data_IF_490125547995
#
_entry.id   IF_490125547995
#
_cell.length_a   1.000
_cell.length_b   1.000
_cell.length_c   1.000
_cell.angle_alpha   90.00
_cell.angle_beta   90.00
_cell.angle_gamma   90.00
#
_symmetry.space_group_name_H-M   'P 1'
#
loop_
_entity.id
_entity.type
_entity.pdbx_description
1 polymer ?
#
# COMPACT_ATOMS: atom_id res chain seq x y z
N UNK A 1 10.42 13.49 13.18
CA UNK A 1 11.29 12.85 13.45
C UNK A 1 10.81 11.19 14.12
N UNK A 2 11.07 10.58 13.12
CA UNK A 2 10.82 9.10 13.64
C UNK A 2 12.12 8.90 14.63
N UNK A 3 12.18 8.53 15.75
CA UNK A 3 12.91 8.33 16.71
C UNK A 3 13.15 6.66 16.31
N UNK A 4 14.70 6.85 15.40
CA UNK A 4 14.92 5.21 15.72
C UNK A 4 15.10 4.71 17.18
N UNK A 5 14.73 4.38 18.05
CA UNK A 5 15.14 4.00 19.50
C UNK A 5 16.56 2.72 19.24
N UNK A 6 17.59 2.62 19.24
CA UNK A 6 18.52 1.86 19.06
C UNK A 6 18.65 1.72 20.80
N UNK A 7 18.23 0.43 20.61
CA UNK A 7 18.06 -0.31 21.27
C UNK A 7 19.40 -1.05 22.15
N UNK A 8 20.03 -0.43 22.17
CA UNK A 8 21.43 -1.47 23.07
C UNK A 8 21.72 -2.45 23.71
N UNK A 9 21.95 -3.71 23.18
CA UNK A 9 21.90 -5.01 23.69
C UNK A 9 20.51 -6.12 23.14
N UNK A 10 19.41 -5.61 22.41
CA UNK A 10 18.52 -6.28 22.05
C UNK A 10 18.50 -7.49 20.75
N UNK A 11 18.57 -8.50 21.34
CA UNK A 11 18.68 -9.40 19.93
C UNK A 11 17.14 -9.56 19.26
N UNK A 12 17.16 -9.35 18.01
CA UNK A 12 16.02 -9.76 17.36
C UNK A 12 15.61 -11.23 16.80
N UNK A 13 14.82 -12.04 17.76
CA UNK A 13 14.09 -12.82 17.69
C UNK A 13 13.26 -13.39 16.65
N UNK A 14 12.86 -12.18 16.28
CA UNK A 14 11.49 -12.37 14.97
C UNK A 14 11.39 -11.34 14.37
N UNK A 15 10.63 -11.68 13.23
CA UNK A 15 10.00 -10.56 12.66
C UNK A 15 8.48 -10.74 12.54
N UNK A 16 7.90 -10.07 12.69
CA UNK A 16 5.92 -10.30 12.47
C UNK A 16 5.41 -9.19 11.56
N UNK A 17 4.71 -9.66 10.41
CA UNK A 17 4.08 -8.46 9.45
C UNK A 17 2.22 -8.54 9.85
N UNK A 18 2.01 -7.43 10.17
CA UNK A 18 0.83 -7.57 10.43
C UNK A 18 -0.08 -6.27 9.82
N UNK A 19 -0.75 -6.18 9.62
CA UNK A 19 -1.86 -4.91 9.17
C UNK A 19 -1.39 -4.17 10.08
N UNK A 20 -1.66 -2.61 9.36
CA UNK A 20 -1.44 -1.13 10.56
C UNK A 20 -3.12 -1.43 11.34
N UNK A 21 -2.76 -1.16 12.51
CA UNK A 21 -3.91 -0.81 13.09
C UNK A 21 -4.47 0.76 12.83
N UNK A 22 -5.72 1.06 13.09
CA UNK A 22 -6.51 2.49 12.48
C UNK A 22 -5.37 3.30 13.13
N UNK A 23 -5.19 3.23 14.72
CA UNK A 23 -4.36 4.27 15.55
C UNK A 23 -3.10 4.58 14.81
N UNK A 24 -2.48 3.49 14.68
CA UNK A 24 -1.16 3.01 14.15
C UNK A 24 -1.09 4.27 12.95
N UNK A 25 -2.34 3.57 11.66
CA UNK A 25 -2.60 4.74 10.54
C UNK A 25 -2.39 6.24 11.02
N UNK A 26 -3.52 6.55 11.86
CA UNK A 26 -3.40 8.00 12.11
C UNK A 26 -1.68 8.50 12.65
N UNK A 27 -1.62 7.91 13.20
CA UNK A 27 -0.41 8.33 13.91
C UNK A 27 1.19 8.41 13.16
N UNK A 28 0.68 7.87 12.03
CA UNK A 28 2.17 7.71 11.43
C UNK A 28 1.39 8.50 9.91
N UNK A 29 0.37 9.00 9.85
CA UNK A 29 -0.47 9.80 8.71
C UNK A 29 0.03 11.50 8.98
N UNK A 30 0.16 12.41 8.20
CA UNK A 30 0.71 13.61 8.18
C UNK A 30 -0.51 14.73 7.78
N UNK A 31 -1.58 13.95 7.45
CA UNK A 31 -2.86 14.43 6.78
C UNK A 31 -3.98 13.76 6.94
N UNK A 32 -5.14 13.99 6.99
CA UNK A 32 -6.44 13.51 6.71
C UNK A 32 -7.11 13.84 5.24
N UNK A 33 -7.57 13.11 4.34
CA UNK A 33 -8.25 13.75 3.64
C UNK A 33 -9.53 13.34 3.20
N UNK A 34 -9.97 14.96 3.29
CA UNK A 34 -11.56 14.66 2.67
C UNK A 34 -11.73 15.73 1.26
N UNK A 35 -10.48 16.46 0.64
CA UNK A 35 -11.39 16.94 -0.12
C UNK A 35 -11.23 16.30 -1.43
N UNK A 36 -12.25 16.13 -2.75
CA UNK A 36 -12.45 15.13 -3.26
C UNK A 36 -11.54 16.24 -4.75
N UNK A 37 -11.07 17.57 -4.61
CA UNK A 37 -10.10 18.18 -5.22
C UNK A 37 -9.13 18.06 -5.38
N UNK A 38 -8.11 17.84 -6.66
CA UNK A 38 -6.90 17.25 -6.53
C UNK A 38 -6.00 18.85 -6.64
N UNK A 39 -6.47 19.83 -7.20
CA UNK A 39 -5.63 20.89 -7.04
C UNK A 39 -7.11 22.41 -7.19
N UNK A 40 -6.91 23.10 -7.11
CA UNK A 40 -7.20 24.44 -7.05
C UNK A 40 -6.63 25.58 -7.69
N UNK A 41 -6.87 26.20 -8.32
CA UNK A 41 -6.48 27.18 -9.73
C UNK A 41 -4.27 26.59 -10.05
N UNK A 42 -4.19 25.20 -10.18
CA UNK A 42 -2.85 24.70 -10.61
C UNK A 42 -2.13 24.31 -9.21
N UNK A 43 -2.69 24.78 -8.11
CA UNK A 43 -2.04 24.52 -6.44
C UNK A 43 -2.68 23.14 -6.15
N UNK A 44 -1.43 22.08 -5.87
CA UNK A 44 -2.39 21.17 -4.83
C UNK A 44 -3.37 21.69 -3.73
N UNK A 45 -4.36 21.12 -3.58
CA UNK A 45 -5.77 21.52 -2.71
C UNK A 45 -5.46 21.36 -1.58
N UNK A 46 -5.43 21.73 -0.27
CA UNK A 46 -5.26 21.28 1.01
C UNK A 46 -6.14 20.40 1.46
N UNK A 47 -5.79 19.03 2.01
CA UNK A 47 -7.03 17.99 2.73
C UNK A 47 -6.99 17.11 1.18
N UNK A 48 -6.51 17.29 0.13
CA UNK A 48 -6.45 16.26 -0.79
C UNK A 48 -5.73 15.23 -1.51
N UNK A 49 -5.62 15.39 -2.38
CA UNK A 49 -5.26 13.34 -2.84
C UNK A 49 -3.24 14.19 -2.93
N UNK A 50 -3.13 15.31 -3.50
CA UNK A 50 -2.24 15.75 -3.64
C UNK A 50 -1.40 17.04 -3.12
N UNK A 51 -1.71 17.06 -1.35
CA UNK A 51 -1.65 17.73 -0.32
C UNK A 51 0.07 17.52 -0.38
N UNK A 52 0.64 18.64 -0.48
CA UNK A 52 1.90 19.19 -0.18
C UNK A 52 2.79 18.57 0.86
N UNK A 53 1.97 18.23 1.83
CA UNK A 53 2.24 17.60 3.45
C UNK A 53 2.65 15.62 2.72
N UNK A 54 2.17 15.39 2.15
CA UNK A 54 2.38 13.97 2.09
C UNK A 54 3.47 14.15 0.53
N UNK A 55 4.24 14.83 0.46
CA UNK A 55 5.60 15.13 -0.24
C UNK A 55 5.20 15.95 -1.71
N UNK A 56 6.21 16.25 -2.51
CA UNK A 56 6.05 16.59 -3.50
C UNK A 56 6.40 15.85 -4.62
N UNK A 57 6.20 16.28 -5.96
CA UNK A 57 6.79 15.72 -7.19
C UNK A 57 7.15 16.91 -7.99
N UNK A 58 6.91 17.99 -8.22
CA UNK A 58 7.15 19.24 -8.91
C UNK A 58 8.75 19.44 -8.39
N UNK A 59 9.65 19.98 -9.70
CA UNK A 59 11.30 20.26 -9.17
C UNK A 59 10.95 21.26 -8.44
N UNK A 60 10.16 22.31 -8.72
CA UNK A 60 9.85 23.24 -7.63
C UNK A 60 9.46 22.89 -6.29
N UNK A 61 10.31 23.66 -4.96
CA UNK A 61 9.24 23.88 -3.92
C UNK A 61 9.86 22.86 -3.06
N UNK A 62 9.49 22.65 -2.03
CA UNK A 62 9.68 22.28 -0.34
C UNK A 62 8.31 20.94 -0.05
N UNK A 63 8.81 20.08 0.59
CA UNK A 63 7.67 19.56 1.27
C UNK A 63 7.27 19.91 3.04
N UNK A 64 6.37 20.10 3.02
CA UNK A 64 5.18 21.20 4.07
C UNK A 64 5.58 20.06 5.48
N UNK A 65 6.20 19.00 5.26
CA UNK A 65 6.21 17.72 6.93
C UNK A 65 7.80 17.93 6.99
N UNK A 66 8.82 17.77 5.74
CA UNK A 66 9.87 17.86 6.16
C UNK A 66 10.63 18.73 5.50
N UNK A 67 10.53 19.91 5.08
CA UNK A 67 11.30 20.77 4.42
C UNK A 67 12.03 20.26 3.28
N UNK A 68 12.09 19.05 2.83
CA UNK A 68 13.24 18.33 1.64
C UNK A 68 12.54 18.82 0.12
N UNK A 69 13.18 18.88 -0.82
CA UNK A 69 13.10 18.71 -2.19
C UNK A 69 12.77 17.44 -2.40
N UNK A 70 11.85 17.69 -3.70
CA UNK A 70 11.67 16.32 -4.29
C UNK A 70 12.55 15.24 -4.53
N UNK A 71 13.78 15.49 -4.57
CA UNK A 71 14.95 14.45 -4.82
C UNK A 71 15.46 13.74 -3.48
N UNK A 72 14.98 14.78 -2.22
CA UNK A 72 15.32 14.15 -0.81
C UNK A 72 14.48 13.95 0.11
N UNK A 73 13.05 13.98 -0.33
CA UNK A 73 11.76 14.09 0.43
C UNK A 73 11.27 12.31 -0.22
N UNK A 74 11.63 11.68 1.23
CA UNK A 74 10.72 10.22 1.05
C UNK A 74 9.57 9.86 0.84
N UNK A 75 8.73 10.83 1.29
CA UNK A 75 7.07 10.56 0.67
C UNK A 75 6.87 10.85 2.35
N UNK A 76 5.50 10.76 2.59
CA UNK A 76 5.00 11.21 4.15
C UNK A 76 3.16 10.26 3.23
N UNK A 77 3.27 9.41 4.76
CA UNK A 77 1.67 9.23 4.11
C UNK A 77 0.66 9.75 5.07
N UNK A 78 -1.03 9.89 4.01
CA UNK A 78 -1.77 10.67 4.74
C UNK A 78 -3.07 9.44 4.65
N UNK A 79 -4.26 9.41 5.78
CA UNK A 79 -5.21 8.36 5.58
C UNK A 79 -6.31 9.16 5.51
N UNK A 80 -6.97 8.02 4.68
CA UNK A 80 -9.12 8.35 4.77
C UNK A 80 -9.66 7.74 5.73
N UNK A 81 -10.30 8.67 6.63
CA UNK A 81 -11.62 8.28 7.36
C UNK A 81 -12.34 7.64 6.85
N UNK A 82 -13.19 6.14 6.94
CA UNK A 82 -14.03 5.62 6.31
C UNK A 82 -15.43 5.59 7.03
N UNK A 83 -16.24 6.66 6.32
CA UNK A 83 -17.63 6.41 7.00
C UNK A 83 -18.42 5.53 7.89
N UNK A 84 -18.15 4.32 7.03
CA UNK A 84 -18.46 3.22 8.00
C UNK A 84 -17.16 2.02 7.98
N UNK A 85 -17.33 0.77 8.87
CA UNK A 85 -16.49 -0.09 8.88
C UNK A 85 -16.78 -0.79 7.53
N UNK A 86 -15.46 -0.97 6.60
CA UNK A 86 -15.54 -2.33 5.43
C UNK A 86 -14.61 -3.50 5.73
N UNK A 87 -15.12 -4.49 5.11
CA UNK A 87 -13.94 -5.67 4.96
C UNK A 87 -12.82 -4.95 4.26
N UNK A 88 -11.68 -5.82 4.77
CA UNK A 88 -10.59 -6.14 4.25
C UNK A 88 -10.33 -6.83 3.44
N UNK A 89 -10.05 -6.72 1.95
CA UNK A 89 -9.92 -7.84 0.87
C UNK A 89 -9.16 -9.00 1.21
N UNK A 90 -8.28 -8.71 1.72
CA UNK A 90 -6.99 -9.70 2.20
C UNK A 90 -7.49 -10.48 3.25
N UNK A 91 -8.19 -10.27 4.14
CA UNK A 91 -8.29 -10.48 5.48
C UNK A 91 -9.57 -11.22 5.81
N UNK A 92 -10.73 -10.90 4.88
CA UNK A 92 -11.65 -11.67 5.02
C UNK A 92 -11.92 -13.28 5.02
N UNK A 93 -10.80 -13.78 4.66
CA UNK A 93 -10.95 -15.48 4.87
C UNK A 93 -10.44 -15.70 6.33
N UNK A 94 -9.93 -14.67 7.07
CA UNK A 94 -8.93 -14.85 8.31
C UNK A 94 -10.59 -14.64 9.21
N UNK A 95 -11.29 -13.89 8.41
CA UNK A 95 -12.28 -13.52 9.53
C UNK A 95 -13.89 -14.54 9.80
N UNK A 96 -13.97 -15.25 8.36
CA UNK A 96 -14.43 -16.50 8.07
C UNK A 96 -13.90 -17.40 9.16
N UNK A 97 -12.73 -17.73 9.36
CA UNK A 97 -11.93 -18.80 9.68
C UNK A 97 -12.45 -19.08 11.38
N UNK A 98 -12.10 -17.45 11.90
CA UNK A 98 -12.49 -17.16 13.29
C UNK A 98 -14.23 -17.12 13.80
N UNK A 99 -15.13 -16.68 12.91
CA UNK A 99 -16.17 -17.15 13.15
C UNK A 99 -16.71 -18.86 12.88
N UNK A 100 -15.97 -19.18 12.30
CA UNK A 100 -16.16 -20.80 12.54
C UNK A 100 -15.73 -21.54 13.45
N UNK A 101 -15.10 -20.82 14.19
CA UNK A 101 -14.18 -21.61 15.35
C UNK A 101 -14.50 -21.40 16.42
N UNK A 102 -15.94 -20.06 16.66
CA UNK A 102 -16.12 -20.04 17.54
C UNK A 102 -18.14 -20.35 17.34
N UNK A 103 -18.47 -20.32 18.65
CA UNK A 103 -20.20 -20.23 18.27
C UNK A 103 -20.83 -18.85 18.67
N UNK A 104 -21.39 -18.87 17.78
CA UNK A 104 -22.38 -17.38 17.84
C UNK A 104 -23.05 -17.07 18.38
N UNK A 105 -23.34 -18.52 19.69
CA UNK A 105 -24.94 -17.94 20.52
C UNK A 105 -23.66 -17.41 22.01
N UNK A 106 -22.93 -18.27 22.65
CA UNK A 106 -22.05 -18.03 23.91
C UNK A 106 -20.46 -17.88 23.60
N UNK A 107 -20.19 -17.47 22.49
CA UNK A 107 -18.81 -16.92 22.22
C UNK A 107 -17.30 -17.78 22.50
N UNK A 108 -17.71 -19.12 22.94
CA UNK A 108 -16.81 -20.04 23.70
C UNK A 108 -16.15 -20.55 22.23
N UNK A 109 -14.94 -20.67 22.25
CA UNK A 109 -14.32 -21.55 21.01
C UNK A 109 -14.45 -22.84 21.43
N UNK A 110 -15.01 -23.28 19.85
CA UNK A 110 -15.37 -24.90 19.58
C UNK A 110 -13.87 -25.23 19.32
N UNK A 111 -13.70 -26.75 19.73
CA UNK A 111 -13.36 -27.70 19.75
C UNK A 111 -12.45 -28.28 18.14
N UNK A 112 -11.31 -28.16 17.79
CA UNK A 112 -10.95 -28.34 16.11
C UNK A 112 -11.65 -29.71 15.33
N UNK A 113 -12.18 -30.54 16.07
CA UNK A 113 -12.91 -31.56 15.49
C UNK A 113 -13.81 -31.63 14.91
N UNK A 114 -14.07 -29.95 15.26
CA UNK A 114 -16.16 -29.87 14.56
C UNK A 114 -15.60 -28.99 12.82
N UNK A 115 -14.40 -29.48 12.52
CA UNK A 115 -14.77 -28.07 11.19
C UNK A 115 -15.13 -29.09 10.15
N UNK A 116 -15.63 -30.38 9.53
CA UNK A 116 -15.84 -31.40 8.61
C UNK A 116 -17.31 -31.79 8.82
N UNK A 117 -18.31 -31.52 10.17
CA UNK A 117 -19.90 -32.10 10.31
C UNK A 117 -20.84 -31.37 9.70
N UNK A 118 -21.79 -31.62 9.57
CA UNK A 118 -22.66 -30.78 8.58
C UNK A 118 -23.82 -30.75 9.78
N UNK A 119 -23.93 -31.54 10.87
CA UNK A 119 -24.54 -30.76 11.87
C UNK A 119 -24.06 -30.60 13.37
N UNK A 120 -23.38 -29.34 13.89
CA UNK A 120 -22.29 -29.01 14.37
C UNK A 120 -23.14 -28.53 15.65
N UNK A 121 -23.18 -29.02 17.10
CA UNK A 121 -23.61 -28.63 18.01
C UNK A 121 -22.72 -28.35 18.93
N UNK A 122 -22.94 -26.75 19.44
CA UNK A 122 -21.86 -26.17 20.40
C UNK A 122 -22.27 -26.89 22.04
N UNK A 123 -20.76 -27.63 22.42
CA UNK A 123 -20.50 -28.03 23.07
C UNK A 123 -20.78 -27.73 24.73
N UNK A 124 -21.10 -25.98 24.78
CA UNK A 124 -21.13 -25.32 26.14
C UNK A 124 -22.60 -25.15 25.45
N UNK A 125 -22.97 -24.79 24.80
CA UNK A 125 -25.11 -24.03 24.87
C UNK A 125 -25.90 -25.13 24.40
N UNK A 126 -25.45 -26.13 23.53
CA UNK A 126 -26.39 -27.31 22.83
C UNK A 126 -26.96 -26.80 21.49
N UNK A 127 -26.56 -25.38 21.20
CA UNK A 127 -26.95 -24.51 19.94
C UNK A 127 -26.52 -24.98 18.53
N UNK A 128 -26.77 -25.29 17.56
CA UNK A 128 -26.35 -25.79 16.10
C UNK A 128 -26.15 -24.48 15.86
N UNK A 129 -24.97 -24.76 15.34
CA UNK A 129 -23.79 -23.41 14.45
C UNK A 129 -24.60 -23.14 13.35
N UNK A 130 -23.89 -22.30 13.03
CA UNK A 130 -25.06 -20.72 11.81
C UNK A 130 -23.42 -21.45 10.78
N UNK A 131 -23.94 -21.32 9.41
CA UNK A 131 -23.57 -21.70 8.22
C UNK A 131 -22.58 -20.63 7.80
N UNK A 132 -21.49 -20.57 7.40
CA UNK A 132 -21.14 -19.25 7.18
C UNK A 132 -19.86 -19.56 6.34
N UNK A 133 -20.93 -18.82 5.36
CA UNK A 133 -20.27 -19.08 3.78
C UNK A 133 -19.71 -17.18 3.14
N UNK A 134 -18.64 -17.76 2.63
CA UNK A 134 -18.40 -16.11 1.55
C UNK A 134 -19.59 -16.19 0.36
N UNK A 135 -20.46 -14.97 0.16
CA UNK A 135 -21.07 -15.14 -0.75
C UNK A 135 -19.99 -14.78 -2.24
N UNK A 136 -19.64 -13.29 -2.10
CA UNK A 136 -19.47 -13.27 -2.83
C UNK A 136 -17.71 -12.79 -2.52
N UNK A 137 -16.81 -11.97 -3.34
CA UNK A 137 -15.51 -12.03 -3.04
C UNK A 137 -14.90 -11.35 -2.15
N UNK A 138 -16.03 -10.67 -1.40
CA UNK A 138 -15.60 -9.43 -0.41
C UNK A 138 -16.85 -9.71 0.81
N UNK A 139 -18.02 -10.53 0.68
CA UNK A 139 -19.26 -10.13 2.05
C UNK A 139 -18.79 -11.61 2.52
N UNK A 140 -19.47 -11.77 3.56
CA UNK A 140 -19.43 -12.57 5.02
C UNK A 140 -20.90 -12.84 4.35
N UNK A 141 -21.45 -14.35 4.98
CA UNK A 141 -22.93 -14.66 5.03
C UNK A 141 -23.16 -15.61 5.77
N UNK A 142 -24.20 -15.56 7.27
CA UNK A 142 -24.66 -16.30 8.14
C UNK A 142 -25.92 -16.86 7.47
N UNK A 143 -25.88 -18.26 7.59
CA UNK A 143 -27.62 -18.73 7.28
C UNK A 143 -27.93 -18.28 6.08
N UNK A 144 -27.35 -17.65 5.18
CA UNK A 144 -27.71 -17.12 3.90
C UNK A 144 -28.14 -15.61 3.79
N UNK A 145 -28.13 -15.09 4.97
CA UNK A 145 -27.78 -13.49 5.48
C UNK A 145 -26.37 -12.98 5.61
N UNK A 146 -26.55 -12.02 4.36
CA UNK A 146 -25.49 -11.49 4.25
C UNK A 146 -24.95 -10.46 5.80
N UNK A 147 -23.95 -10.82 6.41
CA UNK A 147 -23.56 -10.22 7.69
C UNK A 147 -22.90 -8.70 6.69
N UNK A 148 -23.49 -7.45 7.40
CA UNK A 148 -22.69 -6.31 7.11
C UNK A 148 -21.60 -5.75 8.37
N UNK A 149 -20.20 -5.33 7.11
CA UNK A 149 -19.35 -4.72 8.40
C UNK A 149 -19.44 -4.48 9.61
N UNK A 150 -20.49 -3.63 10.19
CA UNK A 150 -21.07 -3.33 11.42
C UNK A 150 -21.33 -4.17 12.24
N UNK A 151 -21.93 -5.07 11.83
CA UNK A 151 -22.45 -6.48 12.71
C UNK A 151 -21.55 -7.07 13.12
N UNK A 152 -19.99 -7.29 12.19
CA UNK A 152 -18.93 -7.67 12.47
C UNK A 152 -18.08 -7.40 13.36
N UNK A 153 -17.91 -5.97 13.45
CA UNK A 153 -17.46 -5.41 14.22
C UNK A 153 -17.86 -5.49 15.96
N UNK A 154 -19.13 -5.76 16.05
CA UNK A 154 -19.67 -6.51 17.30
C UNK A 154 -19.80 -7.37 17.57
N UNK A 155 -19.58 -8.45 16.40
CA UNK A 155 -18.99 -9.85 16.71
C UNK A 155 -18.07 -10.09 17.23
N UNK A 156 -16.72 -9.17 16.33
CA UNK A 156 -15.42 -9.08 17.03
C UNK A 156 -14.88 -8.99 18.08
N UNK A 157 -16.24 -7.50 18.86
CA UNK A 157 -15.80 -7.03 19.81
C UNK A 157 -16.30 -8.42 21.21
N UNK A 158 -16.86 -9.75 21.33
CA UNK A 158 -17.40 -10.46 21.68
C UNK A 158 -16.34 -11.63 21.76
N UNK A 159 -15.75 -11.51 20.48
CA UNK A 159 -14.38 -12.60 20.40
C UNK A 159 -13.51 -12.28 20.99
N UNK A 160 -12.52 -13.09 22.14
CA UNK A 160 -11.64 -12.78 22.83
C UNK A 160 -10.43 -12.51 21.67
N UNK A 161 -10.43 -12.51 20.74
CA UNK A 161 -9.18 -13.04 19.77
C UNK A 161 -8.66 -11.84 18.86
N UNK A 162 -7.63 -10.98 19.63
CA UNK A 162 -7.43 -9.66 19.17
C UNK A 162 -6.86 -10.04 17.38
N UNK A 163 -6.22 -10.90 16.98
CA UNK A 163 -6.08 -11.21 15.63
C UNK A 163 -7.21 -10.86 14.51
N UNK A 164 -8.06 -10.51 14.85
CA UNK A 164 -9.31 -10.46 13.63
C UNK A 164 -9.60 -9.06 13.23
N UNK A 165 -9.33 -8.12 14.13
CA UNK A 165 -9.49 -6.66 14.21
C UNK A 165 -9.11 -6.08 12.65
N UNK A 166 -8.81 -6.56 12.44
CA UNK A 166 -7.38 -6.70 11.16
C UNK A 166 -8.07 -6.57 9.78
N UNK A 167 -9.05 -7.42 9.99
CA UNK A 167 -10.08 -7.84 8.99
C UNK A 167 -11.25 -6.55 8.56
N UNK A 168 -11.47 -5.85 9.09
CA UNK A 168 -12.34 -5.02 9.16
C UNK A 168 -11.41 -3.24 9.06
N UNK A 169 -11.74 -2.57 7.92
CA UNK A 169 -11.31 -1.31 7.87
C UNK A 169 -12.12 -0.22 8.06
N UNK A 170 -11.36 0.82 8.96
CA UNK A 170 -11.96 1.83 9.21
C UNK A 170 -11.51 3.19 8.97
N UNK A 171 -10.05 2.98 8.75
CA UNK A 171 -9.05 4.10 8.23
C UNK A 171 -8.62 3.06 7.35
N UNK A 172 -7.94 4.34 6.09
CA UNK A 172 -7.49 3.51 4.61
C UNK A 172 -6.46 4.60 4.81
N UNK A 173 -5.10 4.02 5.04
CA UNK A 173 -3.83 4.21 4.36
C UNK A 173 -3.67 5.37 2.85
N UNK A 174 -3.03 6.29 2.98
CA UNK A 174 -3.47 6.74 1.04
C UNK A 174 -1.44 7.29 1.42
N UNK A 175 -1.44 6.32 0.32
CA UNK A 175 0.36 6.40 -0.03
C UNK A 175 0.71 7.63 -0.30
N UNK A 176 2.42 7.96 0.04
CA UNK A 176 2.94 9.65 -0.72
C UNK A 176 2.80 9.46 -2.54
N UNK A 177 3.02 10.92 -1.94
CA UNK A 177 2.40 11.60 -3.40
C UNK A 177 3.78 10.89 -4.46
N UNK A 178 4.75 10.41 -4.26
CA UNK A 178 6.41 9.79 -4.99
C UNK A 178 5.68 8.26 -5.30
N UNK A 179 4.83 7.35 -4.51
CA UNK A 179 4.51 6.35 -5.39
C UNK A 179 3.55 6.73 -6.40
N UNK A 180 2.79 7.96 -6.45
CA UNK A 180 1.61 7.79 -7.34
C UNK A 180 1.67 9.14 -8.29
N UNK A 181 3.69 9.25 -8.56
CA UNK A 181 3.21 10.91 -9.65
C UNK A 181 2.81 11.37 -10.73
N UNK A 182 2.05 12.58 -10.81
CA UNK A 182 1.68 12.75 -12.29
C UNK A 182 2.60 13.16 -13.21
N UNK A 183 2.46 12.06 -14.47
CA UNK A 183 3.30 12.57 -15.55
C UNK A 183 2.52 13.20 -16.26
N UNK A 184 3.65 14.81 -16.49
CA UNK A 184 3.09 15.70 -17.56
C UNK A 184 3.54 15.47 -18.94
N UNK A 185 2.65 15.66 -19.69
CA UNK A 185 2.82 15.73 -21.08
C UNK A 185 2.32 16.64 -21.98
N UNK A 186 3.37 16.59 -22.78
CA UNK A 186 3.36 17.88 -23.84
C UNK A 186 3.76 19.08 -23.00
N UNK A 187 4.58 19.31 -22.34
CA UNK A 187 5.07 20.54 -21.50
C UNK A 187 4.37 20.39 -20.09
N UNK A 188 4.58 21.82 -19.72
CA UNK A 188 3.77 21.89 -17.90
C UNK A 188 2.14 21.75 -17.99
N UNK A 189 1.51 21.91 -19.42
CA UNK A 189 -0.45 22.33 -19.11
C UNK A 189 -1.08 20.91 -19.36
N UNK A 190 -0.53 19.65 -19.59
CA UNK A 190 -1.47 18.93 -19.40
C UNK A 190 -1.11 17.73 -18.20
N UNK A 191 -1.40 17.56 -17.21
CA UNK A 191 -1.24 16.41 -16.12
C UNK A 191 -1.72 15.37 -16.05
N UNK A 192 -0.95 13.54 -16.10
CA UNK A 192 -1.45 13.14 -16.41
C UNK A 192 -1.88 12.37 -14.88
N UNK A 193 -3.18 12.04 -14.81
CA UNK A 193 -3.39 11.36 -12.97
C UNK A 193 -2.77 9.80 -13.16
N UNK A 194 -2.02 9.11 -11.80
CA UNK A 194 -1.85 8.01 -11.75
C UNK A 194 -3.33 6.64 -11.03
N UNK A 195 -3.06 5.68 -11.97
CA UNK A 195 -4.35 4.55 -11.67
C UNK A 195 -4.85 4.84 -10.08
N UNK A 196 -3.84 4.61 -9.38
CA UNK A 196 -4.00 4.53 -7.89
C UNK A 196 -4.60 6.05 -7.29
N UNK A 197 -4.23 7.21 -8.16
CA UNK A 197 -4.91 8.93 -7.53
C UNK A 197 -6.11 8.29 -8.22
N UNK A 198 -7.03 8.08 -9.53
CA UNK A 198 -7.97 8.35 -10.10
C UNK A 198 -8.78 7.32 -9.51
N UNK A 199 -8.96 6.19 -8.56
CA UNK A 199 -8.91 5.12 -7.78
C UNK A 199 -9.31 5.91 -6.36
N UNK A 200 -8.42 6.36 -5.54
CA UNK A 200 -8.62 7.25 -4.58
C UNK A 200 -9.55 8.31 -4.93
N UNK A 201 -9.48 8.75 -5.58
CA UNK A 201 -10.52 9.76 -5.70
C UNK A 201 -11.82 9.30 -5.57
N UNK A 202 -12.29 8.47 -6.94
CA UNK A 202 -13.24 7.78 -6.65
C UNK A 202 -13.62 7.71 -5.23
N UNK A 203 -12.64 7.08 -4.21
CA UNK A 203 -13.13 6.17 -3.18
C UNK A 203 -13.57 7.71 -2.07
N UNK A 204 -12.68 8.59 -2.33
CA UNK A 204 -13.12 9.67 -1.34
C UNK A 204 -13.97 10.39 -2.04
N UNK A 205 -14.78 10.52 -2.83
CA UNK A 205 -16.52 10.79 -3.52
C UNK A 205 -17.50 10.14 -2.84
N UNK A 206 -17.28 8.85 -3.14
CA UNK A 206 -18.27 7.38 -2.47
C UNK A 206 -18.06 7.71 -1.06
N UNK A 207 -17.34 7.86 -0.27
CA UNK A 207 -17.11 7.95 1.29
C UNK A 207 -18.38 9.57 1.57
N UNK A 208 -17.29 10.35 1.09
CA UNK A 208 -18.35 11.49 1.74
C UNK A 208 -19.50 11.54 1.01
N UNK A 209 -19.96 10.80 0.00
CA UNK A 209 -21.75 10.55 -0.45
C UNK A 209 -22.34 9.86 0.66
N UNK A 210 -21.37 8.43 1.32
CA UNK A 210 -22.15 7.88 2.05
C UNK A 210 -22.08 8.42 3.61
N UNK A 211 -21.06 9.52 3.62
CA UNK A 211 -21.14 10.27 5.14
C UNK A 211 -22.43 11.10 4.77
N UNK A 212 -22.35 11.89 3.89
CA UNK A 212 -23.70 12.75 3.97
C UNK A 212 -24.99 11.94 3.72
N UNK A 213 -25.13 10.52 3.27
CA UNK A 213 -26.19 9.48 3.58
C UNK A 213 -26.90 9.24 4.98
N UNK A 214 -25.45 9.38 5.75
CA UNK A 214 -25.67 8.73 7.20
C UNK A 214 -25.99 9.91 8.06
N UNK A 215 -25.46 11.38 7.87
CA UNK A 215 -26.17 12.32 8.39
C UNK A 215 -27.26 13.06 8.45
N UNK A 216 -28.15 12.75 6.82
CA UNK A 216 -29.21 13.26 6.76
C UNK A 216 -30.42 12.31 7.20
N UNK A 217 -30.40 10.91 7.68
CA UNK A 217 -31.37 10.30 8.19
C UNK A 217 -31.87 9.44 7.46
N UNK A 218 -31.15 8.85 6.14
CA UNK A 218 -31.72 8.50 4.82
C UNK A 218 -33.11 7.66 5.21
N UNK A 219 -34.09 8.16 4.79
CA UNK A 219 -35.33 6.99 4.49
C UNK A 219 -35.52 5.85 3.94
N UNK A 220 -34.47 5.28 2.73
CA UNK A 220 -34.49 4.27 2.41
C UNK A 220 -33.40 3.27 2.38
N UNK A 221 -33.43 2.62 3.51
CA UNK A 221 -31.93 1.67 3.71
C UNK A 221 -31.27 0.15 2.71
N UNK A 222 -31.91 0.20 1.53
CA UNK A 222 -31.74 -0.65 0.29
C UNK A 222 -31.14 0.38 -0.63
N UNK A 223 -31.38 1.94 -0.47
CA UNK A 223 -30.21 2.80 -1.23
C UNK A 223 -28.74 2.73 -0.36
N UNK A 224 -28.74 2.73 0.58
CA UNK A 224 -27.34 2.81 1.76
C UNK A 224 -26.66 1.47 1.58
N UNK A 225 -27.16 0.45 1.60
CA UNK A 225 -26.84 -0.66 0.90
C UNK A 225 -25.56 -0.93 -0.30
N UNK A 226 -26.28 -0.32 -1.54
CA UNK A 226 -26.15 -0.20 -2.58
C UNK A 226 -25.12 0.95 -2.60
N UNK A 227 -24.72 1.77 -1.92
CA UNK A 227 -23.64 2.65 -2.08
C UNK A 227 -22.57 1.64 -0.97
N UNK A 228 -22.77 1.34 0.01
CA UNK A 228 -21.60 0.60 0.82
C UNK A 228 -21.46 -0.87 -0.23
N UNK A 229 -21.91 -1.53 -1.07
CA UNK A 229 -21.38 -2.28 -1.88
C UNK A 229 -20.47 -1.91 -2.57
N UNK A 230 -21.13 -0.73 -3.33
CA UNK A 230 -20.12 -0.09 -4.39
C UNK A 230 -18.65 0.50 -3.97
N UNK A 231 -18.54 1.05 -2.81
CA UNK A 231 -17.74 1.42 -1.83
C UNK A 231 -16.20 0.13 -1.41
N UNK A 232 -17.04 -0.37 -0.79
CA UNK A 232 -16.43 -2.06 -0.74
C UNK A 232 -15.69 -2.44 -2.28
N UNK A 233 -16.52 -2.30 -3.10
CA UNK A 233 -16.19 -3.12 -4.55
C UNK A 233 -14.88 -2.27 -5.15
N UNK A 234 -15.22 -1.08 -4.83
CA UNK A 234 -13.85 0.05 -5.30
C UNK A 234 -12.57 -0.09 -4.31
N UNK A 235 -13.08 -0.36 -3.00
CA UNK A 235 -11.40 -0.25 -2.46
C UNK A 235 -10.86 -1.70 -2.20
N UNK A 236 -11.86 -2.87 -3.18
CA UNK A 236 -11.73 -4.06 -2.71
C UNK A 236 -10.37 -4.15 -4.44
N UNK A 237 -10.85 -3.43 -5.51
CA UNK A 237 -10.15 -3.10 -6.46
C UNK A 237 -8.66 -2.28 -6.28
N UNK A 238 -8.65 -1.38 -5.45
CA UNK A 238 -7.68 -0.57 -5.38
C UNK A 238 -7.03 -1.51 -4.47
N UNK A 239 -7.07 -2.22 -4.02
CA UNK A 239 -6.24 -2.92 -3.03
C UNK A 239 -5.58 -4.57 -3.91
N UNK A 240 -6.45 -5.12 -4.43
CA UNK A 240 -6.37 -6.12 -5.29
C UNK A 240 -7.48 -6.73 -6.24
N UNK A 241 -6.64 -6.59 -7.65
CA UNK A 241 -7.26 -7.37 -9.16
C UNK A 241 -8.26 -8.25 -8.62
N UNK A 242 -9.60 -8.23 -8.73
CA UNK A 242 -10.33 -9.20 -8.95
C UNK A 242 -9.97 -10.51 -9.83
N UNK A 243 -9.65 -11.95 -9.49
CA UNK A 243 -9.51 -12.34 -10.75
C UNK A 243 -10.89 -13.14 -11.64
N UNK A 244 -11.38 -12.47 -11.12
CA UNK A 244 -13.49 -13.58 -11.31
C UNK A 244 -13.97 -12.38 -12.46
N UNK A 245 -13.21 -11.65 -12.90
CA UNK A 245 -14.12 -10.67 -14.38
C UNK A 245 -13.79 -11.40 -15.28
N UNK A 246 -14.36 -12.59 -15.58
CA UNK A 246 -14.25 -13.35 -16.93
C UNK A 246 -15.58 -13.14 -17.57
N UNK A 247 -16.69 -12.31 -16.99
CA UNK A 247 -18.03 -11.82 -17.67
C UNK A 247 -18.32 -10.34 -17.80
N UNK A 248 -18.00 -9.77 -18.77
CA UNK A 248 -19.12 -8.69 -18.83
C UNK A 248 -18.21 -6.95 -18.75
N UNK A 249 -17.13 -6.80 -18.04
CA UNK A 249 -16.89 -6.00 -17.87
C UNK A 249 -15.07 -5.36 -18.13
N UNK A 250 -15.33 -5.60 -19.21
CA UNK A 250 -13.53 -5.36 -20.11
C UNK A 250 -12.67 -3.94 -19.56
N UNK A 251 -13.78 -3.03 -19.18
CA UNK A 251 -13.00 -1.81 -18.82
C UNK A 251 -11.97 -1.63 -17.86
N UNK A 252 -11.94 -2.73 -16.92
CA UNK A 252 -11.20 -1.92 -15.75
C UNK A 252 -10.27 -3.26 -15.73
N UNK A 253 -9.66 -3.72 -16.57
CA UNK A 253 -8.48 -4.74 -16.73
C UNK A 253 -7.07 -4.22 -16.98
N UNK A 254 -7.32 -2.78 -17.35
CA UNK A 254 -5.81 -1.83 -17.63
C UNK A 254 -5.39 -1.11 -16.35
N UNK A 255 -6.64 -0.73 -15.49
CA UNK A 255 -6.07 -0.09 -13.89
C UNK A 255 -5.31 -1.32 -13.44
N UNK A 256 -3.90 -0.18 -12.89
CA UNK A 256 -3.08 -0.51 -11.54
C UNK A 256 -3.95 -0.84 -10.24
N UNK A 257 -3.55 -2.27 -9.54
CA UNK A 257 -3.88 -1.70 -8.20
C UNK A 257 -2.70 -1.83 -7.40
N UNK A 258 -2.77 -1.82 -6.07
CA UNK A 258 -1.50 -2.00 -5.18
C UNK A 258 -0.93 -3.26 -5.02
N UNK A 259 -1.89 -4.39 -5.19
CA UNK A 259 -1.21 -5.46 -5.54
C UNK A 259 -0.31 -5.68 -6.27
N UNK A 260 -0.82 -5.22 -7.33
CA UNK A 260 -0.12 -5.43 -9.24
C UNK A 260 1.36 -4.52 -8.78
N UNK A 261 1.22 -3.36 -8.33
CA UNK A 261 2.90 -2.98 -8.01
C UNK A 261 3.19 -3.80 -6.85
N UNK A 262 3.08 -4.40 -6.04
CA UNK A 262 4.22 -5.36 -5.30
C UNK A 262 4.59 -6.34 -5.64
N UNK A 263 3.71 -7.12 -6.40
CA UNK A 263 3.79 -8.80 -6.94
C UNK A 263 4.15 -8.73 -8.27
N UNK A 264 4.74 -9.78 -8.49
CA UNK A 264 5.35 -10.31 -10.28
C UNK A 264 6.66 -9.67 -10.38
N UNK A 265 7.38 -10.02 -11.83
CA UNK A 265 8.65 -10.14 -11.79
C UNK A 265 8.56 -8.56 -12.03
N UNK A 266 7.86 -7.71 -12.09
CA UNK A 266 8.17 -6.44 -12.11
C UNK A 266 7.59 -4.99 -10.96
N UNK A 267 7.04 -5.91 -9.74
CA UNK A 267 6.95 -5.80 -8.76
C UNK A 267 8.04 -5.17 -7.70
N UNK A 268 7.53 -4.09 -6.74
CA UNK A 268 8.94 -4.02 -6.04
C UNK A 268 9.16 -5.12 -5.12
N UNK A 269 9.26 -5.76 -4.80
CA UNK A 269 9.49 -6.89 -3.81
C UNK A 269 11.03 -7.25 -4.46
N UNK A 270 10.50 -7.98 -6.24
CA UNK A 270 11.17 -8.75 -6.92
C UNK A 270 12.32 -8.07 -7.85
N UNK A 271 11.38 -6.77 -7.97
CA UNK A 271 12.26 -5.58 -9.21
C UNK A 271 12.88 -4.59 -8.42
N UNK A 272 12.65 -4.50 -7.02
CA UNK A 272 13.46 -2.83 -6.73
C UNK A 272 14.37 -3.50 -5.17
N UNK A 273 13.83 -4.96 -4.70
CA UNK A 273 14.10 -5.20 -3.42
C UNK A 273 14.65 -6.24 -3.20
N UNK A 274 14.71 -7.86 -4.55
CA UNK A 274 15.77 -8.81 -4.37
C UNK A 274 16.54 -8.77 -5.44
N UNK A 275 16.34 -7.64 -6.05
CA UNK A 275 17.34 -7.22 -7.34
C UNK A 275 17.18 -5.67 -7.79
N UNK A 276 17.98 -5.35 -8.05
CA UNK A 276 17.82 -3.29 -8.64
C UNK A 276 19.30 -3.34 -9.48
N UNK A 277 18.89 -2.86 -10.81
CA UNK A 277 19.57 -2.04 -10.88
C UNK A 277 20.89 -0.69 -10.62
N UNK A 278 21.59 -1.04 -10.40
CA UNK A 278 22.98 -0.69 -10.53
C UNK A 278 23.25 0.72 -11.35
N UNK A 279 24.35 1.37 -10.65
CA UNK A 279 24.46 2.47 -11.62
C UNK A 279 26.10 2.48 -11.51
N UNK A 280 27.04 2.55 -12.85
CA UNK A 280 28.47 2.44 -12.72
C UNK A 280 29.08 1.35 -12.96
N UNK A 281 28.16 0.85 -14.15
CA UNK A 281 28.66 -0.30 -14.59
C UNK A 281 28.50 -0.79 -15.95
N UNK A 282 29.34 -1.60 -16.79
CA UNK A 282 29.27 -1.19 -18.10
C UNK A 282 29.17 -3.17 -18.30
N UNK A 283 28.92 -3.55 -20.00
CA UNK A 283 28.62 -4.54 -20.30
C UNK A 283 29.26 -4.89 -21.67
N UNK A 284 29.85 -5.64 -22.06
CA UNK A 284 30.63 -6.16 -23.24
C UNK A 284 30.36 -7.32 -23.63
N UNK A 285 31.05 -7.84 -25.02
CA UNK A 285 31.18 -8.98 -25.22
C UNK A 285 32.43 -9.04 -24.43
N UNK A 286 32.94 -10.61 -23.95
CA UNK A 286 34.11 -10.98 -23.95
C UNK A 286 34.50 -12.22 -24.93
N UNK A 287 36.05 -11.66 -25.63
CA UNK A 287 36.68 -12.22 -26.35
C UNK A 287 38.07 -12.54 -26.36
N UNK A 288 38.90 -13.95 -26.63
CA UNK A 288 40.09 -14.08 -26.76
C UNK A 288 41.29 -13.02 -26.97
N UNK A 289 42.16 -12.58 -25.89
CA UNK A 289 43.28 -12.31 -26.42
C UNK A 289 44.63 -13.21 -26.58
N UNK A 290 45.47 -13.18 -27.72
CA UNK A 290 46.80 -14.36 -27.43
C UNK A 290 47.84 -13.78 -26.67
N UNK A 291 47.66 -11.98 -26.95
CA UNK A 291 48.33 -11.31 -26.17
C UNK A 291 48.81 -10.85 -24.99
N UNK A 292 47.20 -10.80 -24.03
CA UNK A 292 46.96 -10.41 -22.60
C UNK A 292 47.40 -11.91 -21.96
N UNK A 293 47.78 -11.48 -20.34
CA UNK A 293 47.99 -12.62 -19.62
C UNK A 293 47.10 -12.72 -18.47
N UNK A 294 46.70 -14.13 -18.37
CA UNK A 294 45.99 -14.88 -17.43
C UNK A 294 45.08 -14.03 -16.71
N UNK A 295 45.86 -12.61 -15.79
CA UNK A 295 45.24 -11.96 -15.14
C UNK A 295 45.07 -10.67 -15.38
N UNK A 296 44.77 -10.42 -16.61
CA UNK A 296 44.64 -9.16 -17.99
C UNK A 296 43.06 -8.98 -17.93
N UNK A 297 42.61 -8.33 -17.50
CA UNK A 297 41.51 -7.80 -18.42
C UNK A 297 41.45 -6.58 -19.63
N UNK A 298 41.21 -6.80 -21.02
CA UNK A 298 41.08 -5.51 -21.55
C UNK A 298 39.74 -4.78 -21.72
N UNK A 299 39.68 -3.47 -21.20
CA UNK A 299 38.19 -2.44 -21.33
C UNK A 299 38.18 -1.58 -22.57
N UNK A 300 37.43 -1.62 -23.11
CA UNK A 300 37.25 -0.85 -24.20
C UNK A 300 37.63 0.90 -23.49
N UNK A 301 37.98 1.78 -23.84
CA UNK A 301 38.46 3.02 -23.77
C UNK A 301 37.63 3.78 -23.43
N UNK A 302 36.42 3.81 -24.31
CA UNK A 302 35.18 4.74 -23.85
C UNK A 302 34.15 4.36 -22.77
N UNK A 303 34.71 3.06 -22.59
CA UNK A 303 34.11 2.51 -21.05
C UNK A 303 35.01 2.96 -19.72
N UNK A 304 36.10 3.00 -20.08
CA UNK A 304 36.96 3.47 -18.67
C UNK A 304 36.97 5.12 -18.57
N UNK A 305 36.59 6.18 -20.11
CA UNK A 305 36.40 7.53 -20.17
C UNK A 305 35.20 7.59 -19.28
N UNK A 306 34.05 6.82 -19.38
CA UNK A 306 32.45 7.08 -19.38
C UNK A 306 32.31 6.54 -17.57
N UNK A 307 32.99 5.52 -16.81
CA UNK A 307 32.56 5.11 -16.03
C UNK A 307 32.97 5.91 -15.02
N UNK A 308 32.12 6.18 -13.62
CA UNK A 308 33.05 7.18 -12.86
C UNK A 308 32.62 6.47 -11.45
N UNK A 309 33.62 6.32 -10.89
CA UNK A 309 33.43 6.36 -9.24
C UNK A 309 33.51 7.49 -8.32
N UNK A 310 32.25 7.41 -7.17
CA UNK A 310 32.33 8.47 -6.32
C UNK A 310 33.25 8.01 -5.18
N UNK A 311 34.21 9.53 -4.77
CA UNK A 311 35.38 9.55 -3.77
C UNK A 311 34.80 10.56 -3.15
N UNK A 312 34.31 10.19 -1.83
CA UNK A 312 34.66 11.57 -0.61
C UNK A 312 35.96 11.87 -0.70
N UNK A 313 36.15 13.03 -0.49
CA UNK A 313 37.18 13.67 -0.53
C UNK A 313 37.44 13.92 1.17
N UNK A 314 38.41 13.36 1.87
CA UNK A 314 38.94 13.55 3.35
C UNK A 314 40.18 14.13 3.75
N UNK A 315 40.15 14.73 4.74
CA UNK A 315 42.10 15.55 5.01
C UNK A 315 42.94 14.36 4.34
N UNK A 316 42.86 13.10 4.89
CA UNK A 316 43.61 12.19 4.37
C UNK A 316 43.75 11.95 3.09
N UNK A 317 43.25 11.99 2.11
CA UNK A 317 43.14 11.85 1.00
C UNK A 317 42.87 12.97 -0.15
N UNK A 318 42.97 13.90 0.30
CA UNK A 318 43.18 15.49 -0.30
C UNK A 318 44.46 15.77 -0.88
N UNK A 319 45.42 15.18 -0.50
CA UNK A 319 46.85 15.25 -1.03
C UNK A 319 47.04 15.03 -2.22
N UNK A 320 46.22 13.25 -2.87
CA UNK A 320 46.38 12.22 -3.40
C UNK A 320 45.38 13.31 -4.56
N UNK A 321 44.42 13.63 -4.50
CA UNK A 321 43.74 14.31 -5.52
C UNK A 321 44.04 15.76 -6.09
N UNK A 322 45.21 16.49 -4.88
CA UNK A 322 45.35 17.78 -5.16
C UNK A 322 46.51 17.54 -6.19
N UNK A 323 47.64 16.23 -6.45
CA UNK A 323 48.28 15.52 -7.16
C UNK A 323 47.67 14.94 -8.60
N UNK A 324 46.23 14.48 -8.67
CA UNK A 324 45.72 13.88 -9.59
C UNK A 324 45.57 15.31 -10.55
N UNK A 325 44.28 16.28 -9.96
CA UNK A 325 43.83 17.49 -10.78
C UNK A 325 45.42 17.87 -10.90
N UNK A 326 45.67 18.47 -10.47
CA UNK A 326 47.30 18.71 -10.98
C UNK A 326 47.94 18.69 -12.23
N UNK A 327 48.39 16.81 -12.30
CA UNK A 327 48.95 16.37 -13.52
C UNK A 327 47.61 16.19 -14.79
N UNK A 328 46.50 16.58 -14.25
CA UNK A 328 45.38 16.55 -15.60
C UNK A 328 45.76 18.11 -16.20
N UNK A 329 46.20 19.13 -15.52
CA UNK A 329 46.08 20.28 -16.27
C UNK A 329 47.30 20.75 -16.93
N UNK A 330 48.54 19.97 -16.44
CA UNK A 330 49.32 19.98 -17.03
C UNK A 330 49.21 19.23 -18.84
N UNK A 331 48.75 18.31 -18.82
CA UNK A 331 48.85 17.51 -20.25
C UNK A 331 47.40 18.24 -21.28
#
# INVERSE_FOLDING_TARGET
MSAVLYLKGANITGLKFEPWSADAIRSFSVVEITNPKLYDNQTPSEGGLRDVRMGITSRKGQCKTCNQTWKYCPGHFGHLELATPLYHPGWVHLLIKTLKSVCLKCWEPMSKSYSTRKDKKCEHCGEVQATIQKHDQWYVQINGKPLLPCDAVEYLAKIKDHNCSHAILTVLPVPPNCVRPSPTIGGDEIRGEDDLTRTLLRIVRMNNTVSKHLGTGVKHPSQIKNVLKKLQEVISGYIYRSRNNKGKNKINSKVTCMGDRIRHKHGRIRGNGMGKRVNFTARGVVGPDSKMGMHQVGIPEFVADTLTVTETIHAFNMKKWQDIISSYRTG
#
